data_IF_453874332654
#
_entry.id   IF_453874332654
#
_cell.length_a   1.000
_cell.length_b   1.000
_cell.length_c   1.000
_cell.angle_alpha   90.00
_cell.angle_beta   90.00
_cell.angle_gamma   90.00
#
_symmetry.space_group_name_H-M   'P 1'
#
loop_
_entity.id
_entity.type
_entity.pdbx_description
1 polymer ?
#
# COMPACT_ATOMS: atom_id res chain seq x y z
N UNK A 1 11.73 1.65 -21.45
CA UNK A 1 10.90 2.95 -20.49
C UNK A 1 11.05 3.92 -21.54
N UNK A 2 10.23 4.72 -21.40
CA UNK A 2 9.50 5.94 -22.05
C UNK A 2 10.89 7.35 -22.26
N UNK A 3 11.38 7.17 -21.72
CA UNK A 3 12.41 8.05 -21.12
C UNK A 3 14.19 7.57 -22.11
N UNK A 4 13.92 6.60 -22.18
CA UNK A 4 15.44 6.19 -23.12
C UNK A 4 16.37 5.89 -22.00
N UNK A 5 15.98 6.47 -20.51
CA UNK A 5 17.35 6.31 -19.71
C UNK A 5 16.90 5.25 -18.68
N UNK A 6 17.94 4.48 -18.06
CA UNK A 6 17.97 3.72 -17.22
C UNK A 6 17.70 4.31 -15.63
N UNK A 7 16.67 4.06 -15.40
CA UNK A 7 16.57 3.96 -14.04
C UNK A 7 16.19 2.54 -12.86
N UNK A 8 17.41 2.82 -11.53
CA UNK A 8 16.95 1.80 -10.57
C UNK A 8 15.25 2.02 -10.03
N UNK A 9 14.70 1.01 -10.22
CA UNK A 9 13.47 0.92 -9.49
C UNK A 9 13.18 -0.10 -8.79
N UNK A 10 11.99 -0.15 -7.96
CA UNK A 10 11.69 -1.32 -7.05
C UNK A 10 10.10 -1.64 -7.91
N UNK A 11 9.12 -2.50 -7.16
CA UNK A 11 8.00 -2.49 -7.52
C UNK A 11 7.63 -3.19 -6.19
N UNK A 12 6.92 -2.21 -5.94
CA UNK A 12 5.98 -2.82 -4.49
C UNK A 12 4.97 -3.84 -4.64
N UNK A 13 4.41 -4.83 -3.92
CA UNK A 13 3.10 -5.23 -4.36
C UNK A 13 2.49 -5.39 -2.85
N UNK A 14 1.16 -5.24 -3.23
CA UNK A 14 0.68 -5.36 -1.93
C UNK A 14 -0.79 -6.78 -1.87
N UNK A 15 -0.81 -7.04 -1.01
CA UNK A 15 -1.93 -8.01 -0.31
C UNK A 15 -2.88 -7.40 0.38
N UNK A 16 -4.43 -7.42 -0.26
CA UNK A 16 -5.20 -6.51 0.39
C UNK A 16 -6.27 -7.35 0.38
N UNK A 17 -7.01 -7.22 1.94
CA UNK A 17 -7.63 -8.40 2.17
C UNK A 17 -9.38 -7.59 1.68
N UNK A 18 -9.93 -8.24 1.03
CA UNK A 18 -11.04 -7.57 -0.02
C UNK A 18 -12.27 -7.43 0.84
N UNK A 19 -12.45 -8.02 1.88
CA UNK A 19 -13.58 -7.39 3.09
C UNK A 19 -13.38 -6.51 4.01
N UNK A 20 -11.54 -6.01 4.28
CA UNK A 20 -11.95 -5.31 5.41
C UNK A 20 -11.27 -3.74 4.64
N UNK A 21 -10.32 -4.15 3.36
CA UNK A 21 -9.66 -3.10 2.53
C UNK A 21 -8.12 -2.99 2.93
N UNK A 22 -8.00 -3.95 4.05
CA UNK A 22 -6.86 -3.51 4.59
C UNK A 22 -5.23 -4.38 4.21
N UNK A 23 -4.14 -3.70 4.34
CA UNK A 23 -3.16 -4.41 3.46
C UNK A 23 -2.88 -5.25 4.42
N UNK A 24 -2.45 -6.67 4.23
CA UNK A 24 -2.35 -7.73 4.70
C UNK A 24 -0.85 -7.72 4.85
N UNK A 25 0.01 -7.80 3.76
CA UNK A 25 1.44 -8.10 3.17
C UNK A 25 1.93 -7.13 2.09
N UNK A 26 3.05 -6.90 2.10
CA UNK A 26 3.89 -5.78 1.40
C UNK A 26 5.20 -6.52 1.19
N UNK A 27 5.40 -6.79 -0.28
CA UNK A 27 6.48 -7.47 -0.79
C UNK A 27 7.13 -5.88 -1.82
N UNK A 28 8.73 -5.85 -1.50
CA UNK A 28 8.99 -5.34 -2.66
C UNK A 28 10.05 -5.92 -3.31
N UNK A 29 9.57 -5.87 -4.91
CA UNK A 29 10.84 -6.90 -5.98
C UNK A 29 11.60 -5.39 -6.21
N UNK A 30 12.28 -6.44 -7.16
CA UNK A 30 13.46 -5.62 -8.16
C UNK A 30 12.40 -5.59 -9.43
N UNK A 31 12.34 -4.30 -10.50
CA UNK A 31 11.95 -4.00 -11.36
C UNK A 31 11.62 -4.83 -12.37
N UNK A 32 12.66 -5.56 -12.44
CA UNK A 32 13.19 -6.92 -13.59
C UNK A 32 12.47 -7.87 -13.78
N UNK A 33 11.93 -8.56 -12.29
CA UNK A 33 11.27 -9.67 -12.16
C UNK A 33 9.89 -9.19 -12.36
N UNK A 34 9.33 -10.50 -12.78
CA UNK A 34 8.02 -10.43 -13.80
C UNK A 34 6.90 -10.92 -12.75
N UNK A 35 5.65 -10.58 -12.52
CA UNK A 35 4.35 -10.59 -12.13
C UNK A 35 4.47 -12.34 -11.09
N UNK A 36 4.85 -12.90 -12.16
CA UNK A 36 4.42 -14.35 -12.23
C UNK A 36 5.45 -15.30 -11.64
N UNK A 37 6.73 -14.24 -11.59
CA UNK A 37 7.54 -15.17 -10.02
C UNK A 37 7.38 -14.77 -8.90
N UNK A 38 6.57 -13.27 -8.44
CA UNK A 38 6.84 -12.79 -7.26
C UNK A 38 5.19 -12.93 -6.49
N UNK A 39 4.47 -13.14 -7.42
CA UNK A 39 3.25 -13.83 -6.77
C UNK A 39 3.59 -14.38 -5.56
N UNK A 40 4.23 -15.87 -5.40
CA UNK A 40 4.32 -16.80 -4.04
C UNK A 40 4.94 -16.15 -3.34
N UNK A 41 5.92 -14.99 -3.12
CA UNK A 41 6.42 -14.68 -2.07
C UNK A 41 5.59 -13.64 -1.73
N UNK A 42 4.43 -13.02 -2.26
CA UNK A 42 3.42 -12.12 -1.80
C UNK A 42 2.24 -12.59 -0.90
N UNK A 43 2.34 -13.97 -2.12
CA UNK A 43 1.15 -14.75 -1.29
C UNK A 43 1.80 -15.78 0.27
N UNK A 44 2.53 -15.96 0.35
CA UNK A 44 3.82 -16.65 1.50
C UNK A 44 3.46 -15.54 2.51
N UNK A 45 3.94 -14.08 2.15
CA UNK A 45 3.94 -13.19 3.51
C UNK A 45 2.26 -13.01 3.98
N UNK A 46 1.28 -12.95 2.91
CA UNK A 46 0.56 -12.75 3.47
C UNK A 46 -0.10 -14.32 4.29
N UNK A 47 -0.25 -15.18 3.94
CA UNK A 47 -0.74 -16.25 4.60
C UNK A 47 0.44 -16.43 5.61
N UNK A 48 1.51 -16.16 6.35
CA UNK A 48 1.79 -16.23 7.20
C UNK A 48 1.61 -14.62 8.28
N UNK A 49 1.27 -13.65 7.71
CA UNK A 49 0.47 -12.43 8.48
C UNK A 49 -0.80 -13.35 8.81
N UNK A 50 -1.85 -14.06 8.24
CA UNK A 50 -2.84 -14.28 8.44
C UNK A 50 -3.11 -15.39 9.51
N UNK A 51 -1.70 -16.34 9.52
CA UNK A 51 -2.29 -16.97 10.60
C UNK A 51 -1.21 -16.87 11.83
N UNK A 52 -0.65 -15.56 12.15
CA UNK A 52 -0.17 -14.87 12.97
C UNK A 52 -1.20 -14.33 13.72
N UNK A 53 -2.03 -13.57 12.84
CA UNK A 53 -3.40 -13.17 13.47
C UNK A 53 -4.33 -13.93 14.18
N UNK A 54 -4.51 -15.31 12.93
CA UNK A 54 -5.38 -16.18 14.06
C UNK A 54 -4.98 -16.81 15.43
N UNK A 55 -3.22 -16.95 15.66
CA UNK A 55 -2.96 -17.37 16.73
C UNK A 55 -3.04 -16.27 17.84
N UNK A 56 -3.04 -14.85 17.44
CA UNK A 56 -3.26 -13.57 17.94
C UNK A 56 -4.85 -14.04 18.43
N UNK A 57 -5.81 -13.81 17.92
CA UNK A 57 -7.32 -13.65 18.03
C UNK A 57 -7.53 -14.73 18.99
N UNK A 58 -7.03 -16.33 19.12
CA UNK A 58 -7.17 -17.35 20.04
C UNK A 58 -6.66 -17.06 20.98
N UNK A 59 -5.63 -16.37 21.33
CA UNK A 59 -4.75 -16.04 22.70
C UNK A 59 -5.44 -14.64 23.28
N UNK A 60 -6.67 -14.02 22.43
CA UNK A 60 -6.67 -13.05 22.82
C UNK A 60 -8.27 -13.20 23.27
N UNK A 61 -8.89 -13.67 23.28
CA UNK A 61 -10.40 -14.14 22.78
C UNK A 61 -10.56 -15.55 22.73
N UNK A 62 -10.33 -16.33 23.58
CA UNK A 62 -10.55 -17.39 23.65
C UNK A 62 -11.77 -18.14 23.29
N UNK A 63 -12.68 -17.07 24.37
CA UNK A 63 -14.76 -17.69 23.78
C UNK A 63 -14.96 -16.95 22.54
N UNK A 64 -14.84 -16.15 22.33
CA UNK A 64 -15.18 -15.34 20.70
C UNK A 64 -15.43 -16.24 19.70
N UNK A 65 -16.24 -16.35 19.10
CA UNK A 65 -15.89 -16.97 17.80
C UNK A 65 -15.24 -16.04 16.66
N UNK A 66 -14.71 -16.86 15.87
CA UNK A 66 -13.12 -16.12 15.55
C UNK A 66 -13.50 -15.24 14.02
N UNK A 67 -12.88 -14.39 14.28
CA UNK A 67 -13.29 -12.92 12.59
C UNK A 67 -12.22 -13.76 11.83
N UNK A 68 -11.29 -13.91 11.95
CA UNK A 68 -10.26 -14.69 11.21
C UNK A 68 -10.57 -15.90 10.53
N UNK A 69 -10.41 -16.08 9.04
CA UNK A 69 -10.49 -17.37 8.62
C UNK A 69 -9.93 -18.37 9.21
N UNK A 70 -9.78 -19.36 9.61
CA UNK A 70 -8.88 -20.48 10.49
C UNK A 70 -8.90 -20.92 9.77
N UNK A 71 -8.80 -21.21 8.40
CA UNK A 71 -8.89 -22.05 7.22
C UNK A 71 -7.39 -21.12 6.44
N UNK A 72 -7.10 -20.25 7.01
CA UNK A 72 -5.97 -18.96 6.12
C UNK A 72 -6.95 -18.80 4.69
N UNK A 73 -5.44 -18.12 3.70
CA UNK A 73 -6.45 -17.77 2.28
C UNK A 73 -6.96 -18.93 1.71
N UNK A 74 -8.19 -18.82 1.29
CA UNK A 74 -8.88 -19.64 0.47
C UNK A 74 -8.77 -19.06 -1.06
N UNK A 75 -9.35 -17.93 -0.98
CA UNK A 75 -9.30 -17.23 -2.82
C UNK A 75 -7.79 -15.85 -2.78
N UNK A 76 -7.58 -15.37 -4.05
CA UNK A 76 -6.56 -14.87 -4.19
C UNK A 76 -6.90 -14.50 -5.60
N UNK A 77 -7.03 -13.07 -5.52
CA UNK A 77 -7.88 -12.15 -6.98
C UNK A 77 -6.26 -11.06 -7.60
N UNK A 78 -5.65 -11.96 -8.66
CA UNK A 78 -4.79 -10.81 -9.05
C UNK A 78 -5.27 -10.24 -10.77
N UNK A 79 -4.36 -9.46 -10.62
CA UNK A 79 -4.13 -9.00 -11.86
C UNK A 79 -3.54 -9.79 -13.30
N UNK A 80 -4.04 -9.99 -14.60
CA UNK A 80 -3.64 -10.22 -15.48
C UNK A 80 -2.27 -10.36 -16.54
N UNK A 81 -1.65 -9.85 -15.59
CA UNK A 81 0.08 -9.27 -15.23
C UNK A 81 0.60 -11.07 -14.14
N UNK A 82 -0.20 -11.51 -13.33
CA UNK A 82 -0.19 -12.48 -13.02
C UNK A 82 -0.49 -14.02 -12.92
N UNK A 83 -0.97 -13.82 -14.74
CA UNK A 83 -1.67 -15.15 -15.03
C UNK A 83 -0.49 -15.79 -16.07
N UNK A 84 -0.59 -17.01 -15.33
CA UNK A 84 0.12 -18.03 -16.07
C UNK A 84 -0.21 -18.85 -15.78
N UNK A 85 -0.21 -20.70 -16.41
CA UNK A 85 -0.19 -21.82 -16.47
C UNK A 85 0.29 -22.63 -15.01
N UNK A 86 1.46 -21.84 -15.00
CA UNK A 86 2.72 -22.54 -13.86
C UNK A 86 1.82 -22.12 -12.33
N UNK A 87 1.26 -20.70 -12.86
CA UNK A 87 1.02 -19.78 -11.80
C UNK A 87 -0.37 -20.48 -11.24
N UNK A 88 -1.18 -20.57 -11.89
CA UNK A 88 -2.38 -21.38 -11.97
C UNK A 88 -2.48 -22.48 -11.73
N UNK A 89 -1.48 -23.57 -11.51
CA UNK A 89 -1.30 -24.83 -11.43
C UNK A 89 -0.86 -24.77 -9.77
N UNK A 90 0.52 -23.42 -9.40
CA UNK A 90 0.83 -23.53 -8.06
C UNK A 90 0.14 -23.05 -6.37
N UNK A 91 -0.71 -22.20 -7.50
CA UNK A 91 -2.07 -21.31 -6.41
C UNK A 91 -3.04 -22.27 -5.97
N UNK A 92 -3.41 -23.38 -7.41
CA UNK A 92 -4.36 -24.60 -6.63
C UNK A 92 -3.45 -25.56 -6.00
N UNK A 93 -2.27 -26.19 -6.23
CA UNK A 93 -1.73 -26.73 -5.52
C UNK A 93 -1.75 -26.60 -4.08
N UNK A 94 -1.40 -25.19 -3.39
CA UNK A 94 -2.03 -24.65 -1.99
C UNK A 94 -3.25 -24.57 -2.16
N UNK A 95 -4.23 -24.92 -2.83
CA UNK A 95 -5.85 -25.45 -2.16
C UNK A 95 -6.30 -24.06 -2.00
N UNK A 96 -5.99 -22.72 -2.80
CA UNK A 96 -6.29 -21.88 -3.03
C UNK A 96 -6.58 -21.81 -4.22
N UNK A 97 -8.24 -20.99 -4.32
CA UNK A 97 -9.12 -20.60 -6.11
C UNK A 97 -8.76 -19.33 -6.09
N UNK A 98 -8.22 -19.20 -7.48
CA UNK A 98 -7.44 -17.89 -7.90
C UNK A 98 -8.63 -17.48 -9.41
N UNK A 99 -8.55 -16.05 -9.10
CA UNK A 99 -9.24 -15.26 -10.03
C UNK A 99 -8.60 -14.45 -11.04
N UNK A 100 -7.75 -14.70 -11.69
CA UNK A 100 -6.90 -14.19 -12.21
C UNK A 100 -7.08 -14.37 -14.23
N UNK A 101 -7.23 -12.71 -14.41
CA UNK A 101 -7.77 -12.54 -15.76
C UNK A 101 -6.78 -12.77 -16.83
N UNK A 102 -7.02 -13.57 -18.31
CA UNK A 102 -5.93 -14.11 -18.64
C UNK A 102 -6.01 -12.72 -19.73
N UNK A 103 -4.30 -12.42 -19.96
CA UNK A 103 -3.62 -12.16 -21.16
C UNK A 103 -4.74 -12.40 -22.95
N UNK A 104 -4.78 -11.00 -23.37
CA UNK A 104 -5.77 -11.71 -24.55
C UNK A 104 -4.14 -12.78 -25.49
N UNK A 105 -4.28 -13.56 -26.42
CA UNK A 105 -3.33 -14.25 -26.67
C UNK A 105 -3.82 -14.31 -28.30
N UNK A 106 -3.00 -14.46 -29.34
CA UNK A 106 -2.93 -14.72 -30.45
C UNK A 106 -2.95 -15.78 -30.89
N UNK A 107 -3.44 -16.68 -30.94
CA UNK A 107 -4.15 -18.24 -31.35
C UNK A 107 -4.27 -18.83 -30.65
N UNK A 108 -4.25 -20.60 -30.72
CA UNK A 108 -4.36 -21.41 -29.16
C UNK A 108 -3.72 -22.17 -28.72
N UNK A 109 -3.71 -22.23 -27.12
CA UNK A 109 -2.54 -22.73 -26.52
C UNK A 109 -2.48 -23.94 -26.50
N UNK A 110 -1.39 -24.70 -26.76
CA UNK A 110 -1.11 -26.09 -26.67
C UNK A 110 -0.43 -26.25 -25.39
N UNK A 111 -0.87 -27.49 -25.08
CA UNK A 111 -1.47 -28.04 -24.04
C UNK A 111 -0.78 -29.67 -23.58
N UNK A 112 0.11 -30.04 -24.80
CA UNK A 112 0.34 -31.16 -25.04
C UNK A 112 1.84 -31.02 -23.67
N UNK A 113 1.12 -32.42 -22.85
CA UNK A 113 2.36 -32.69 -21.54
C UNK A 113 1.46 -32.11 -19.85
N UNK A 114 1.11 -31.18 -20.54
CA UNK A 114 0.68 -29.80 -19.47
C UNK A 114 -1.02 -29.90 -18.70
N UNK A 115 -1.73 -31.28 -18.72
CA UNK A 115 -2.65 -31.32 -18.68
C UNK A 115 -3.35 -30.52 -17.20
N UNK A 116 -2.50 -30.36 -16.12
CA UNK A 116 -2.85 -30.27 -14.60
C UNK A 116 -2.72 -28.33 -14.91
N UNK A 117 -2.07 -28.14 -15.80
CA UNK A 117 -2.36 -26.59 -15.83
C UNK A 117 -3.01 -26.18 -16.82
N UNK A 118 -3.40 -27.19 -17.78
CA UNK A 118 -4.88 -26.60 -18.47
C UNK A 118 -5.82 -26.93 -17.62
N UNK A 119 -6.26 -28.13 -16.91
CA UNK A 119 -7.18 -28.14 -15.71
C UNK A 119 -7.31 -26.68 -15.14
N UNK A 120 -6.06 -26.32 -14.09
CA UNK A 120 -6.22 -25.20 -12.92
C UNK A 120 -6.36 -23.81 -13.69
N UNK A 121 -6.21 -23.91 -15.20
CA UNK A 121 -6.41 -22.37 -16.23
C UNK A 121 -7.69 -22.64 -16.29
N UNK A 122 -8.54 -23.61 -17.12
CA UNK A 122 -10.01 -24.07 -17.17
C UNK A 122 -10.66 -23.49 -16.07
N UNK A 123 -10.79 -23.88 -14.99
CA UNK A 123 -11.08 -23.75 -13.78
C UNK A 123 -11.08 -22.29 -13.25
N UNK A 124 -9.83 -21.51 -12.91
CA UNK A 124 -9.74 -20.15 -13.10
C UNK A 124 -10.90 -19.24 -13.68
N UNK A 125 -10.72 -19.62 -15.25
CA UNK A 125 -11.64 -19.25 -16.13
C UNK A 125 -12.83 -19.18 -16.07
N UNK A 126 -13.62 -20.25 -15.72
CA UNK A 126 -14.26 -20.48 -15.04
C UNK A 126 -15.31 -19.48 -14.67
N UNK A 127 -14.59 -19.62 -13.02
CA UNK A 127 -14.48 -18.80 -11.81
C UNK A 127 -14.59 -16.94 -12.52
N UNK A 128 -13.68 -16.38 -13.18
CA UNK A 128 -13.70 -15.34 -13.32
C UNK A 128 -14.56 -14.90 -14.44
N UNK A 129 -15.33 -15.88 -15.05
CA UNK A 129 -16.37 -15.32 -15.87
C UNK A 129 -17.56 -15.15 -14.98
N UNK A 130 -17.97 -16.22 -14.37
CA UNK A 130 -19.23 -15.54 -13.26
C UNK A 130 -19.31 -14.56 -12.69
N UNK A 131 -20.41 -14.10 -12.29
CA UNK A 131 -20.86 -12.80 -11.60
C UNK A 131 -20.20 -12.73 -10.04
N UNK A 132 -20.10 -13.59 -9.49
CA UNK A 132 -19.13 -13.49 -8.00
C UNK A 132 -17.62 -13.10 -8.98
N UNK A 133 -16.76 -14.13 -9.65
CA UNK A 133 -15.58 -13.40 -9.94
C UNK A 133 -15.62 -12.14 -10.13
N UNK A 134 -16.49 -11.66 -11.39
CA UNK A 134 -16.74 -10.34 -12.09
C UNK A 134 -16.44 -9.22 -10.83
N UNK A 135 -17.46 -9.74 -9.81
CA UNK A 135 -17.46 -8.57 -8.42
C UNK A 135 -15.75 -8.44 -7.94
N UNK A 136 -15.67 -10.06 -7.29
CA UNK A 136 -14.44 -9.65 -6.99
C UNK A 136 -13.45 -8.81 -8.05
N UNK A 137 -12.90 -9.50 -9.10
CA UNK A 137 -12.05 -8.35 -9.87
C UNK A 137 -12.34 -7.12 -9.62
N UNK A 138 -13.52 -6.81 -9.86
CA UNK A 138 -14.02 -4.88 -10.00
C UNK A 138 -13.26 -4.60 -8.76
N UNK A 139 -14.09 -5.26 -7.11
CA UNK A 139 -13.20 -4.76 -5.79
C UNK A 139 -12.19 -5.10 -5.40
N UNK A 140 -11.22 -6.08 -6.20
CA UNK A 140 -9.95 -5.91 -6.30
C UNK A 140 -9.31 -4.81 -6.95
N UNK A 141 -9.23 -4.37 -7.78
CA UNK A 141 -8.82 -3.10 -8.49
C UNK A 141 -9.32 -1.56 -7.88
N UNK A 142 -10.66 -1.37 -7.11
CA UNK A 142 -10.91 -0.51 -5.98
C UNK A 142 -9.91 -0.47 -5.01
N UNK A 143 -10.23 -1.53 -4.56
CA UNK A 143 -9.20 -1.46 -3.05
C UNK A 143 -7.54 -1.77 -3.15
N UNK A 144 -7.23 -2.46 -4.07
CA UNK A 144 -5.73 -2.21 -3.95
C UNK A 144 -5.09 -0.79 -5.19
N UNK A 145 -5.87 -0.34 -5.65
CA UNK A 145 -5.34 1.21 -6.17
C UNK A 145 -5.50 1.90 -5.23
N UNK A 146 -6.69 2.09 -3.86
CA UNK A 146 -6.49 3.12 -3.19
C UNK A 146 -5.61 2.75 -1.86
N UNK A 147 -4.92 1.56 -1.91
CA UNK A 147 -3.35 1.60 -1.03
C UNK A 147 -2.28 2.14 -1.58
N UNK A 148 -2.08 1.67 -2.33
CA UNK A 148 -1.49 2.45 -3.52
C UNK A 148 -1.57 4.16 -3.90
N UNK A 149 -2.33 4.30 -4.27
CA UNK A 149 -2.79 5.82 -3.69
C UNK A 149 -2.56 6.39 -2.99
N UNK A 150 -2.72 5.91 -1.86
CA UNK A 150 -2.07 6.50 -0.31
C UNK A 150 -0.62 6.44 -0.30
N UNK A 151 0.28 5.42 -0.34
CA UNK A 151 1.55 5.46 -0.86
C UNK A 151 2.51 6.44 -1.63
N UNK A 152 1.37 6.65 -2.77
CA UNK A 152 2.29 7.07 -3.75
C UNK A 152 2.00 8.65 -4.09
N UNK A 153 0.47 8.95 -3.18
CA UNK A 153 0.27 10.20 -3.22
C UNK A 153 0.35 10.84 -2.25
N UNK A 154 0.15 10.70 -0.97
CA UNK A 154 -0.17 10.68 0.42
C UNK A 154 1.63 10.36 1.47
N UNK A 155 2.13 9.89 0.58
CA UNK A 155 3.42 8.86 1.32
C UNK A 155 4.53 9.19 0.86
N UNK A 156 4.44 10.00 -0.56
CA UNK A 156 5.61 10.51 -2.18
C UNK A 156 6.11 9.53 -2.05
N UNK A 157 5.78 8.25 -2.30
CA UNK A 157 6.65 6.92 -2.89
C UNK A 157 6.98 6.27 -4.05
N UNK A 158 6.42 7.84 -5.10
CA UNK A 158 6.95 7.45 -6.26
C UNK A 158 7.90 7.90 -6.45
N UNK A 159 9.01 8.43 -5.76
CA UNK A 159 10.47 8.64 -5.92
C UNK A 159 11.11 8.42 -4.13
N UNK A 160 12.03 7.50 -4.07
CA UNK A 160 12.51 7.49 -2.76
C UNK A 160 14.14 7.56 -3.10
N UNK A 161 14.42 8.25 -1.60
CA UNK A 161 15.91 9.25 -1.98
C UNK A 161 16.43 8.36 -0.72
N UNK A 162 15.53 7.04 0.32
CA UNK A 162 16.38 6.09 0.61
C UNK A 162 17.44 5.04 0.04
N UNK A 163 18.75 4.51 0.06
CA UNK A 163 19.47 3.59 -0.45
C UNK A 163 19.01 1.77 0.61
N UNK A 164 19.08 0.81 -0.54
CA UNK A 164 18.94 -0.11 0.30
C UNK A 164 17.43 -0.64 0.52
N UNK A 165 17.36 -2.04 -0.43
CA UNK A 165 16.07 -2.43 -0.31
C UNK A 165 15.38 -2.30 0.70
N UNK A 166 15.83 -3.11 1.58
CA UNK A 166 15.61 -3.21 3.36
C UNK A 166 14.54 -1.50 3.83
N UNK A 167 15.66 -0.43 3.55
CA UNK A 167 14.86 0.62 3.98
C UNK A 167 14.07 1.29 3.25
N UNK A 168 14.11 0.78 2.02
CA UNK A 168 12.38 1.29 1.07
C UNK A 168 11.37 0.78 1.74
N UNK A 169 11.65 -0.81 1.98
CA UNK A 169 10.79 -1.80 2.35
C UNK A 169 9.88 -1.46 3.87
N UNK A 170 10.99 -0.73 4.89
CA UNK A 170 10.34 -0.24 6.16
C UNK A 170 9.78 1.35 5.68
N UNK A 171 9.94 1.96 4.70
CA UNK A 171 9.15 3.09 4.79
C UNK A 171 7.88 2.83 4.25
N UNK A 172 7.63 2.06 3.07
CA UNK A 172 6.57 1.26 2.43
C UNK A 172 5.61 0.70 3.67
N UNK A 173 6.30 -0.31 4.48
CA UNK A 173 5.24 -0.94 5.69
C UNK A 173 4.61 0.31 6.78
N UNK A 174 5.95 1.33 6.76
CA UNK A 174 5.36 2.63 7.66
C UNK A 174 3.73 3.35 6.70
N UNK A 175 4.37 3.52 5.56
CA UNK A 175 3.16 4.24 5.19
C UNK A 175 1.66 3.06 5.00
N UNK A 176 2.02 1.96 4.65
CA UNK A 176 0.73 0.92 4.66
C UNK A 176 0.37 0.65 6.01
N UNK A 177 1.21 1.01 7.35
CA UNK A 177 1.09 0.94 8.46
C UNK A 177 -0.33 2.07 8.51
N UNK A 178 0.07 3.39 8.22
CA UNK A 178 -0.39 4.53 8.27
C UNK A 178 -2.03 3.96 7.33
N UNK A 179 -2.11 3.88 6.15
CA UNK A 179 -3.04 3.15 6.03
C UNK A 179 -4.08 2.67 6.12
N UNK A 180 -3.92 1.64 6.77
CA UNK A 180 -4.37 0.59 7.96
C UNK A 180 -5.20 1.31 9.13
N UNK A 181 -4.19 1.77 9.69
CA UNK A 181 -4.52 2.70 10.60
C UNK A 181 -5.70 3.51 10.62
N UNK A 182 -5.66 4.04 9.48
CA UNK A 182 -6.74 5.17 8.81
C UNK A 182 -7.94 4.06 9.03
N UNK A 183 -8.14 2.92 8.02
CA UNK A 183 -9.61 2.50 8.42
C UNK A 183 -9.72 1.93 9.95
N UNK A 184 -9.00 1.95 10.35
CA UNK A 184 -9.89 1.10 11.48
C UNK A 184 -10.18 3.17 12.09
N UNK A 185 -9.65 3.97 12.43
CA UNK A 185 -10.01 5.24 12.29
C UNK A 185 -11.28 5.39 11.97
N UNK A 186 -11.46 5.41 10.91
CA UNK A 186 -12.64 5.44 9.96
C UNK A 186 -14.06 4.64 10.06
N UNK A 187 -13.49 3.75 10.88
CA UNK A 187 -14.81 2.60 10.92
C UNK A 187 -15.41 2.65 12.71
N UNK A 188 -14.26 3.32 13.23
CA UNK A 188 -13.97 3.36 14.90
C UNK A 188 -14.63 5.12 15.08
N UNK A 189 -14.66 6.42 14.00
CA UNK A 189 -14.78 7.38 14.13
C UNK A 189 -16.44 7.84 13.25
N UNK A 190 -16.32 7.29 12.50
CA UNK A 190 -17.51 7.44 11.31
C UNK A 190 -16.96 9.00 10.62
N UNK A 191 -15.58 8.72 10.90
CA UNK A 191 -15.14 10.22 10.12
C UNK A 191 -14.20 9.59 8.36
N UNK A 192 -14.83 9.72 7.54
CA UNK A 192 -14.78 10.10 5.98
C UNK A 192 -13.29 10.00 5.79
N UNK A 193 -12.10 10.70 5.59
CA UNK A 193 -10.70 10.28 5.82
C UNK A 193 -9.94 11.25 6.36
N UNK A 194 -8.27 11.25 6.94
CA UNK A 194 -7.75 12.39 7.60
C UNK A 194 -8.09 13.68 7.02
N UNK A 195 -8.08 14.33 5.98
CA UNK A 195 -8.16 15.48 5.83
C UNK A 195 -9.39 15.85 6.04
N UNK A 196 -10.54 14.98 6.58
CA UNK A 196 -11.68 15.84 6.87
C UNK A 196 -11.94 15.43 8.65
N UNK A 197 -11.09 14.85 8.82
CA UNK A 197 -11.11 14.80 10.33
C UNK A 197 -9.95 16.21 11.04
N UNK A 198 -9.09 16.00 9.94
CA UNK A 198 -8.58 17.55 10.79
C UNK A 198 -9.10 18.46 10.09
N UNK A 199 -10.14 18.84 9.37
CA UNK A 199 -11.23 20.01 9.31
C UNK A 199 -12.08 19.54 10.01
N UNK A 200 -12.81 18.33 11.14
CA UNK A 200 -13.26 18.76 11.83
C UNK A 200 -12.94 18.96 13.23
N UNK A 201 -11.37 18.64 13.77
CA UNK A 201 -10.81 19.28 14.74
C UNK A 201 -10.35 20.50 14.67
N UNK A 202 -10.09 20.83 13.60
CA UNK A 202 -9.49 22.51 12.91
C UNK A 202 -10.94 23.75 13.60
N UNK A 203 -11.99 22.59 13.29
CA UNK A 203 -13.45 23.36 13.40
C UNK A 203 -13.19 23.39 15.43
N UNK A 204 -13.44 22.30 15.84
CA UNK A 204 -13.47 22.70 17.05
C UNK A 204 -12.92 22.80 17.56
N UNK A 205 -11.40 23.08 17.92
CA UNK A 205 -10.54 24.04 18.20
C UNK A 205 -10.62 25.18 18.06
N UNK A 206 -11.40 26.00 17.03
CA UNK A 206 -11.73 27.28 16.95
C UNK A 206 -12.64 27.42 17.54
N UNK A 207 -13.83 26.59 17.56
CA UNK A 207 -15.06 26.67 18.20
C UNK A 207 -14.63 26.83 19.99
N UNK A 208 -13.65 25.82 20.45
CA UNK A 208 -12.89 26.10 22.15
C UNK A 208 -12.30 27.53 22.06
N UNK A 209 -11.84 27.75 20.85
CA UNK A 209 -10.93 29.32 20.81
C UNK A 209 -11.74 30.05 20.95
N UNK A 210 -12.87 30.17 20.19
CA UNK A 210 -14.30 31.17 20.64
C UNK A 210 -15.13 30.67 21.90
N UNK A 211 -15.34 30.11 22.41
CA UNK A 211 -15.90 29.65 23.52
C UNK A 211 -15.25 29.79 24.90
N UNK A 212 -13.53 29.69 24.57
CA UNK A 212 -12.78 29.79 25.89
C UNK A 212 -12.97 31.47 26.55
N UNK A 213 -13.70 32.31 27.60
CA UNK A 213 -13.65 33.17 27.80
C UNK A 213 -12.11 33.72 27.78
N UNK A 214 -11.85 34.60 26.99
CA UNK A 214 -10.83 35.34 26.47
C UNK A 214 -10.46 36.40 28.37
N UNK A 215 -9.78 35.76 29.48
CA UNK A 215 -8.90 36.38 30.09
C UNK A 215 -8.18 37.21 29.64
N UNK A 216 -8.58 38.61 30.02
CA UNK A 216 -8.04 39.95 29.42
C UNK A 216 -6.62 39.73 30.35
N UNK A 217 -5.74 39.22 30.17
CA UNK A 217 -4.59 39.37 31.25
C UNK A 217 -3.74 40.81 30.88
N UNK A 218 -4.00 41.92 31.97
CA UNK A 218 -3.10 42.92 32.08
C UNK A 218 -1.99 42.65 31.91
N UNK A 219 -1.49 43.17 30.72
CA UNK A 219 -0.18 42.66 30.08
C UNK A 219 0.60 43.98 31.05
N UNK A 220 1.34 43.18 32.33
CA UNK A 220 2.64 43.83 33.09
C UNK A 220 3.77 43.62 32.27
N UNK A 221 4.08 44.41 31.01
CA UNK A 221 5.46 44.75 30.23
C UNK A 221 6.74 44.42 30.87
N UNK A 222 6.88 43.05 31.37
CA UNK A 222 8.30 42.84 31.85
C UNK A 222 9.26 43.01 30.27
N UNK A 223 9.51 44.04 30.19
CA UNK A 223 10.76 44.61 29.80
C UNK A 223 12.14 44.06 30.63
N UNK A 224 12.73 42.75 30.11
CA UNK A 224 13.70 42.19 30.20
C UNK A 224 14.56 42.58 29.00
N UNK A 225 15.82 43.53 29.13
CA UNK A 225 16.48 43.91 28.00
C UNK A 225 17.42 42.56 28.19
N UNK A 226 17.32 42.02 27.01
CA UNK A 226 18.28 40.65 26.71
C UNK A 226 19.63 41.40 26.04
N UNK A 227 20.69 41.95 26.94
CA UNK A 227 22.17 42.24 25.95
C UNK A 227 22.53 40.98 25.14
N UNK A 228 22.75 41.53 24.26
CA UNK A 228 23.27 40.41 23.48
C UNK A 228 24.43 41.02 23.21
N UNK A 229 25.67 39.94 24.01
CA UNK A 229 27.00 40.27 23.30
C UNK A 229 27.27 39.30 21.74
N UNK A 230 27.84 40.35 21.24
CA UNK A 230 28.23 40.15 19.63
C UNK A 230 29.78 39.26 20.21
N UNK A 231 29.10 37.75 20.04
CA UNK A 231 30.76 37.26 19.33
C UNK A 231 30.60 37.37 17.69
N UNK A 232 32.42 37.86 16.99
CA UNK A 232 32.35 37.89 16.05
C UNK A 232 33.03 36.40 15.78
N UNK A 233 32.08 35.65 14.68
CA UNK A 233 32.85 34.85 14.08
C UNK A 233 33.38 34.84 13.26
N UNK A 234 34.14 34.71 12.47
CA UNK A 234 34.97 34.81 11.25
C UNK A 234 34.62 33.77 10.17
N UNK A 235 34.48 34.54 8.89
CA UNK A 235 33.56 33.26 8.00
C UNK A 235 34.76 32.28 7.14
N UNK A 236 34.69 31.34 7.14
CA UNK A 236 35.72 30.38 6.50
C UNK A 236 34.52 29.99 5.26
N UNK A 237 35.16 30.10 3.89
CA UNK A 237 34.90 28.81 3.12
C UNK A 237 33.85 28.76 2.47
N UNK A 238 33.76 29.08 1.33
CA UNK A 238 32.94 29.13 0.04
C UNK A 238 32.22 27.95 -0.25
N UNK A 239 30.66 27.48 -0.19
CA UNK A 239 30.23 26.97 -0.67
C UNK A 239 29.48 27.22 -1.54
N UNK A 240 29.68 27.32 -3.18
CA UNK A 240 28.70 27.34 -4.17
C UNK A 240 27.67 26.86 -4.43
N UNK A 241 26.46 27.35 -3.43
CA UNK A 241 25.16 26.80 -3.90
C UNK A 241 24.85 27.04 -5.38
N UNK A 242 24.74 25.85 -6.21
CA UNK A 242 24.13 26.38 -7.56
C UNK A 242 22.47 26.19 -7.41
N UNK A 243 21.76 27.36 -7.67
CA UNK A 243 20.52 27.42 -8.17
C UNK A 243 20.38 26.59 -8.99
N UNK A 244 19.35 25.56 -8.92
CA UNK A 244 18.58 25.05 -9.67
C UNK A 244 17.06 25.43 -9.80
N UNK A 245 17.17 26.04 -11.15
CA UNK A 245 16.24 26.19 -11.67
C UNK A 245 14.77 25.73 -11.72
N UNK A 246 13.65 25.70 -11.82
CA UNK A 246 12.12 25.32 -12.38
C UNK A 246 12.35 24.71 -13.58
N UNK A 247 12.46 23.40 -14.40
CA UNK A 247 11.47 23.59 -15.30
C UNK A 247 11.36 22.15 -15.45
N UNK A 248 10.42 21.60 -16.21
CA UNK A 248 9.52 20.93 -16.49
C UNK A 248 8.97 19.46 -15.79
N UNK A 249 7.88 19.79 -15.51
CA UNK A 249 6.21 18.41 -15.01
C UNK A 249 6.38 17.59 -16.02
N UNK A 250 6.62 16.68 -15.72
CA UNK A 250 6.87 15.36 -16.32
C UNK A 250 5.76 14.27 -15.79
N UNK A 251 4.49 14.09 -16.26
CA UNK A 251 3.64 13.09 -16.04
C UNK A 251 3.94 11.93 -16.60
N UNK A 252 4.38 10.92 -15.54
CA UNK A 252 4.00 9.33 -15.67
C UNK A 252 3.35 8.57 -14.91
N UNK A 253 2.72 8.25 -16.32
CA UNK A 253 1.17 6.92 -16.12
C UNK A 253 2.28 5.84 -15.58
N UNK A 254 1.71 5.40 -14.57
CA UNK A 254 2.26 4.11 -14.61
C UNK A 254 0.81 2.89 -14.83
N UNK A 255 1.17 2.07 -15.59
CA UNK A 255 0.29 1.00 -15.98
C UNK A 255 1.12 -0.03 -15.22
N UNK A 256 0.75 -0.26 -14.06
CA UNK A 256 0.78 -1.39 -13.89
C UNK A 256 0.24 -2.38 -13.65
#
# INVERSE_FOLDING_TARGET
MKDGRTHLAHKAEHAVDLDTGAVVAVTLQEADKGDTTTLDETLSEAGMAVAELVGREAELRPDDQPKVNLNGIEEVVADKGYHSGAVAKRVKSYGVRSYISEKKQKGRRHWAGKAEQQQAVYQNRQRVRGEYGKSLLRRRGELVERSFAHCYETGGMRRTHLRGHQNILKRQLIHVGAFNLSLILRQLMGAGTPREWRNRCGLLLLLVYFLLPRREGRNRLCRSRISMSRTKYLPSSRYRVRRWSRRNSATYATDC
#
